data_IF_109227098327
#
_entry.id   IF_109227098327
#
_cell.length_a   1.000
_cell.length_b   1.000
_cell.length_c   1.000
_cell.angle_alpha   90.00
_cell.angle_beta   90.00
_cell.angle_gamma   90.00
#
_symmetry.space_group_name_H-M   'P 1'
#
loop_
_entity.id
_entity.type
_entity.pdbx_description
1 polymer ?
#
# COMPACT_ATOMS: atom_id res chain seq x y z
N UNK A 1 -51.93 41.13 -4.02
CA UNK A 1 -50.99 40.20 -4.54
C UNK A 1 -51.00 38.88 -4.12
N UNK A 2 -51.63 38.10 -4.38
CA UNK A 2 -51.11 36.85 -3.89
C UNK A 2 -49.92 36.30 -4.40
N UNK A 3 -48.68 35.61 -3.50
CA UNK A 3 -47.25 35.67 -3.89
C UNK A 3 -47.69 34.24 -5.41
N UNK A 4 -46.64 34.48 -6.36
CA UNK A 4 -46.24 33.70 -7.08
C UNK A 4 -46.07 32.10 -6.65
N UNK A 5 -47.01 31.20 -6.49
CA UNK A 5 -46.94 29.92 -6.61
C UNK A 5 -45.90 29.06 -6.36
N UNK A 6 -45.13 29.11 -7.45
CA UNK A 6 -43.60 29.02 -8.10
C UNK A 6 -42.27 29.54 -6.70
N UNK A 7 -43.01 30.52 -6.17
CA UNK A 7 -41.74 31.24 -5.15
C UNK A 7 -42.17 30.93 -3.78
N UNK A 8 -43.14 30.84 -3.60
CA UNK A 8 -43.72 30.01 -2.43
C UNK A 8 -43.23 28.36 -2.15
N UNK A 9 -43.50 27.47 -3.32
CA UNK A 9 -42.72 26.40 -3.44
C UNK A 9 -41.17 25.80 -3.23
N UNK A 10 -40.20 27.06 -3.98
CA UNK A 10 -38.89 27.26 -3.93
C UNK A 10 -38.38 27.65 -3.00
N UNK A 11 -39.21 28.30 -2.03
CA UNK A 11 -38.72 28.52 -0.06
C UNK A 11 -38.96 27.85 0.10
N UNK A 12 -39.99 26.83 0.09
CA UNK A 12 -39.82 25.57 1.05
C UNK A 12 -39.30 24.97 0.63
N UNK A 13 -38.52 24.16 -0.25
CA UNK A 13 -37.48 23.44 -0.57
C UNK A 13 -36.36 24.00 -0.08
N UNK A 14 -36.08 25.28 0.00
CA UNK A 14 -34.61 25.65 -0.43
C UNK A 14 -35.21 25.83 2.01
N UNK A 15 -35.93 26.07 2.69
CA UNK A 15 -35.96 25.58 3.62
C UNK A 15 -35.63 24.36 4.52
N UNK A 16 -36.50 23.56 3.15
CA UNK A 16 -35.81 22.05 3.39
C UNK A 16 -34.66 21.09 3.14
N UNK A 17 -33.87 21.82 2.37
CA UNK A 17 -32.37 21.57 2.09
C UNK A 17 -31.84 22.32 3.15
N UNK A 18 -31.83 23.98 3.57
CA UNK A 18 -30.73 24.06 4.59
C UNK A 18 -31.38 23.62 5.98
N UNK A 19 -32.06 22.86 6.73
CA UNK A 19 -32.25 22.02 7.36
C UNK A 19 -31.75 20.52 7.17
N UNK A 20 -31.80 19.92 6.45
CA UNK A 20 -31.23 18.91 6.12
C UNK A 20 -29.53 19.02 5.77
N UNK A 21 -29.19 19.96 5.31
CA UNK A 21 -27.53 20.42 5.01
C UNK A 21 -26.81 20.34 6.86
N UNK A 22 -27.55 21.27 7.36
CA UNK A 22 -27.20 21.70 9.24
C UNK A 22 -26.71 20.69 9.71
N UNK A 23 -28.03 19.65 9.50
CA UNK A 23 -28.30 18.35 10.26
C UNK A 23 -27.25 16.96 9.57
N UNK A 24 -26.82 17.96 8.30
CA UNK A 24 -25.61 16.52 8.17
C UNK A 24 -24.39 16.73 8.29
N UNK A 25 -24.21 18.22 8.40
CA UNK A 25 -22.90 18.92 8.73
C UNK A 25 -22.93 18.60 10.13
N UNK A 26 -23.78 18.86 11.13
CA UNK A 26 -23.63 18.54 12.23
C UNK A 26 -22.97 17.21 12.63
N UNK A 27 -24.15 16.38 12.35
CA UNK A 27 -23.57 14.39 12.23
C UNK A 27 -21.78 14.52 11.95
N UNK A 28 -21.36 14.80 10.49
CA UNK A 28 -20.22 14.92 10.14
C UNK A 28 -19.04 15.30 11.11
N UNK A 29 -19.43 16.36 11.45
CA UNK A 29 -18.80 17.63 12.24
C UNK A 29 -17.90 16.82 13.63
N UNK A 30 -19.34 16.24 14.14
CA UNK A 30 -19.56 15.60 15.33
C UNK A 30 -18.98 14.40 15.58
N UNK A 31 -18.69 13.75 14.34
CA UNK A 31 -18.02 12.74 14.37
C UNK A 31 -16.18 12.45 13.98
N UNK A 32 -15.62 13.70 13.91
CA UNK A 32 -14.41 13.96 13.85
C UNK A 32 -13.75 14.42 15.14
N UNK A 33 -12.61 13.56 15.13
CA UNK A 33 -11.36 13.82 16.05
C UNK A 33 -10.79 15.62 16.10
N UNK A 34 -10.12 15.95 16.74
CA UNK A 34 -9.81 17.52 17.03
C UNK A 34 -8.74 18.05 15.65
N UNK A 35 -8.18 17.14 15.26
CA UNK A 35 -7.19 17.66 13.83
C UNK A 35 -7.98 17.62 12.47
N UNK A 36 -8.41 16.53 12.34
CA UNK A 36 -9.74 16.74 11.12
C UNK A 36 -10.90 17.84 11.11
N UNK A 37 -11.43 18.15 12.42
CA UNK A 37 -12.77 19.32 12.48
C UNK A 37 -11.33 20.75 12.11
N UNK A 38 -10.71 21.07 12.55
CA UNK A 38 -9.55 22.07 11.83
C UNK A 38 -9.54 22.41 10.89
N UNK A 39 -9.46 21.32 9.89
CA UNK A 39 -9.24 21.45 8.38
C UNK A 39 -10.82 21.29 7.36
N UNK A 40 -11.96 21.66 8.45
CA UNK A 40 -13.23 21.17 7.72
C UNK A 40 -13.89 22.90 8.57
N UNK A 41 -13.46 23.26 9.34
CA UNK A 41 -13.82 24.50 10.12
C UNK A 41 -14.46 25.58 9.07
N UNK A 42 -13.98 25.51 8.04
CA UNK A 42 -14.17 26.53 6.85
C UNK A 42 -14.92 26.03 5.89
N UNK A 43 -15.42 24.78 5.93
CA UNK A 43 -16.68 24.33 4.97
C UNK A 43 -17.88 24.97 5.62
N UNK A 44 -18.88 25.19 3.95
CA UNK A 44 -20.27 25.96 4.57
C UNK A 44 -20.99 24.92 4.42
N UNK A 45 -21.22 24.14 3.33
CA UNK A 45 -22.27 22.49 3.35
C UNK A 45 -21.78 21.63 4.37
N UNK A 46 -22.52 21.00 4.43
CA UNK A 46 -22.21 19.35 4.62
C UNK A 46 -21.71 18.57 3.53
N UNK A 47 -22.16 19.08 2.20
CA UNK A 47 -21.38 18.48 0.83
C UNK A 47 -19.73 19.06 0.58
N UNK A 48 -19.59 19.87 0.84
CA UNK A 48 -17.89 20.49 1.36
C UNK A 48 -17.57 20.17 1.99
N UNK A 49 -17.87 19.56 3.71
CA UNK A 49 -17.19 18.88 4.77
C UNK A 49 -16.94 17.55 4.05
N UNK A 50 -18.06 17.02 3.81
CA UNK A 50 -17.92 15.75 2.92
C UNK A 50 -16.41 15.43 1.69
N UNK A 51 -16.72 16.47 0.90
CA UNK A 51 -15.38 16.56 -0.33
C UNK A 51 -14.28 16.79 0.31
N UNK A 52 -14.42 17.29 1.85
CA UNK A 52 -12.81 18.23 1.92
C UNK A 52 -12.10 16.90 2.94
N UNK A 53 -13.24 15.76 3.76
CA UNK A 53 -12.58 14.90 4.32
C UNK A 53 -12.92 13.66 3.54
N UNK A 54 -13.30 13.87 2.08
CA UNK A 54 -13.10 12.55 1.32
C UNK A 54 -11.33 13.23 1.27
N UNK A 55 -10.85 14.82 0.67
CA UNK A 55 -9.66 14.95 0.13
C UNK A 55 -8.60 14.52 1.38
N UNK A 56 -8.58 14.54 2.62
CA UNK A 56 -8.17 14.12 3.95
C UNK A 56 -7.74 13.01 3.81
N UNK A 57 -8.71 12.29 3.25
CA UNK A 57 -9.01 10.32 3.96
C UNK A 57 -8.58 9.91 2.30
N UNK A 58 -8.62 10.35 1.43
CA UNK A 58 -8.93 9.55 0.14
C UNK A 58 -7.17 8.76 0.09
N UNK A 59 -7.33 7.75 0.10
CA UNK A 59 -6.16 6.91 0.17
C UNK A 59 -5.17 7.05 -1.57
N UNK A 60 -5.50 7.41 -2.28
CA UNK A 60 -5.21 7.88 -3.18
C UNK A 60 -4.61 9.24 -3.73
N UNK A 61 -4.38 9.56 -2.49
CA UNK A 61 -3.24 11.28 -2.64
C UNK A 61 -2.10 10.80 -3.51
N UNK A 62 -1.80 11.81 -3.51
CA UNK A 62 -0.11 11.96 -4.51
C UNK A 62 0.95 11.42 -3.81
N UNK A 63 0.53 12.37 -2.57
CA UNK A 63 1.77 11.57 -0.93
C UNK A 63 1.55 10.22 -0.94
N UNK A 64 0.65 9.73 -0.90
CA UNK A 64 0.72 7.95 -0.81
C UNK A 64 1.49 7.45 -1.66
N UNK A 65 0.97 7.88 -2.65
CA UNK A 65 1.75 7.19 -4.25
C UNK A 65 3.24 7.42 -3.94
N UNK A 66 3.84 8.91 -3.67
CA UNK A 66 5.64 9.00 -3.32
C UNK A 66 5.66 8.41 -2.21
N UNK A 67 5.46 8.20 -1.04
CA UNK A 67 5.32 7.54 0.22
C UNK A 67 5.61 6.21 -0.07
N UNK A 68 4.85 5.14 -1.00
CA UNK A 68 4.89 3.92 -1.73
C UNK A 68 5.80 3.87 -2.82
N UNK A 69 6.45 5.12 -3.62
CA UNK A 69 7.75 4.46 -4.05
C UNK A 69 8.95 4.98 -2.70
N UNK A 70 9.57 5.67 -2.10
CA UNK A 70 9.98 5.76 -1.48
C UNK A 70 9.99 4.56 -0.08
N UNK A 71 9.16 3.91 0.12
CA UNK A 71 8.79 2.48 0.59
C UNK A 71 9.92 1.22 -0.25
N UNK A 72 9.33 1.28 -1.43
CA UNK A 72 9.48 0.40 -2.45
C UNK A 72 11.17 0.98 -2.83
N UNK A 73 11.51 1.77 -3.17
CA UNK A 73 13.46 2.35 -3.35
C UNK A 73 13.98 1.90 -1.97
N UNK A 74 13.70 1.86 -0.71
CA UNK A 74 13.94 1.55 0.31
C UNK A 74 13.73 0.54 0.72
N UNK A 75 13.13 -0.65 -0.02
CA UNK A 75 13.19 -2.12 0.76
C UNK A 75 14.82 -2.91 1.16
N UNK A 76 14.47 -3.30 2.18
CA UNK A 76 15.97 -4.07 2.51
C UNK A 76 16.12 -4.99 3.00
N UNK A 77 16.90 -6.01 2.15
CA UNK A 77 16.65 -7.63 3.04
C UNK A 77 16.70 -7.31 4.63
N UNK A 78 16.07 -8.57 5.18
CA UNK A 78 15.48 -8.64 6.82
C UNK A 78 16.11 -10.38 7.08
N UNK A 79 16.89 -10.46 7.57
CA UNK A 79 17.42 -11.75 7.90
C UNK A 79 16.22 -12.63 8.68
N UNK A 80 15.38 -11.79 9.43
CA UNK A 80 14.20 -12.43 10.72
C UNK A 80 13.30 -13.38 9.54
N UNK A 81 13.20 -12.68 8.42
CA UNK A 81 11.56 -13.05 7.39
C UNK A 81 12.20 -14.27 6.51
N UNK A 82 13.88 -13.88 5.74
CA UNK A 82 14.50 -14.54 4.87
C UNK A 82 13.78 -14.42 4.16
N UNK A 83 13.66 -15.21 2.39
CA UNK A 83 13.43 -14.93 1.27
C UNK A 83 11.93 -14.33 1.14
N UNK A 84 11.14 -15.39 1.74
CA UNK A 84 9.20 -14.77 1.61
C UNK A 84 9.12 -13.91 2.58
N UNK A 85 9.42 -13.12 3.93
CA UNK A 85 9.30 -12.09 4.36
C UNK A 85 9.90 -11.17 3.38
N UNK A 86 11.10 -10.77 2.69
CA UNK A 86 11.41 -10.25 1.80
C UNK A 86 10.37 -10.16 0.86
N UNK A 87 9.88 -10.89 -0.05
CA UNK A 87 8.59 -10.76 -1.02
C UNK A 87 7.70 -10.46 -0.11
N UNK A 88 7.03 -10.28 0.63
CA UNK A 88 5.80 -9.90 1.19
C UNK A 88 5.85 -8.61 1.24
N UNK A 89 6.72 -7.86 1.34
CA UNK A 89 7.37 -6.74 1.63
C UNK A 89 6.86 -5.86 -0.16
N UNK A 90 7.56 -6.34 -0.74
CA UNK A 90 7.03 -6.25 -2.48
C UNK A 90 5.79 -6.06 -2.50
N UNK A 91 4.67 -7.65 -2.20
CA UNK A 91 3.91 -7.78 -2.41
C UNK A 91 2.71 -6.90 -1.54
N UNK A 92 3.36 -6.29 -0.48
CA UNK A 92 2.49 -5.47 0.16
C UNK A 92 1.96 -4.24 -0.70
N UNK A 93 3.41 -3.61 -0.99
CA UNK A 93 3.55 -2.32 -1.89
C UNK A 93 3.04 -2.47 -3.22
N UNK A 94 2.93 -3.24 -3.63
CA UNK A 94 2.63 -3.88 -5.53
C UNK A 94 1.08 -3.89 -5.15
N UNK A 95 0.54 -4.58 -3.57
CA UNK A 95 -0.85 -4.45 -3.71
C UNK A 95 -1.75 -3.11 -3.43
N UNK A 96 -0.97 -2.47 -2.76
CA UNK A 96 -1.46 -0.92 -2.45
C UNK A 96 -1.29 0.13 -3.77
N UNK A 97 -0.17 -0.57 -4.59
CA UNK A 97 0.03 0.59 -5.81
C UNK A 97 -0.77 -0.15 -6.88
N UNK A 98 -1.21 -1.22 -6.68
CA UNK A 98 -2.53 -1.60 -7.63
C UNK A 98 -3.68 -0.96 -7.11
N UNK A 99 -4.07 -1.15 -6.06
CA UNK A 99 -5.23 -0.19 -5.50
C UNK A 99 -5.52 1.28 -5.83
N UNK A 100 -4.34 1.70 -6.00
CA UNK A 100 -4.00 3.31 -6.76
C UNK A 100 -4.56 3.23 -8.44
N UNK A 101 -3.90 2.27 -8.75
CA UNK A 101 -4.17 2.40 -10.37
C UNK A 101 -2.95 2.51 -10.74
N UNK A 102 -1.83 2.40 -10.09
CA UNK A 102 -0.12 2.38 -10.35
C UNK A 102 0.48 1.33 -10.34
N UNK A 103 0.19 0.04 -10.75
CA UNK A 103 1.05 -0.75 -10.07
C UNK A 103 2.34 -0.54 -11.11
N UNK A 104 3.45 -0.86 -9.78
CA UNK A 104 4.80 -1.08 -10.21
C UNK A 104 5.41 -2.32 -11.82
N UNK A 105 6.14 -1.64 -12.56
CA UNK A 105 6.24 -2.37 -13.29
C UNK A 105 7.10 -4.35 -12.84
N UNK A 106 6.77 -4.83 -13.53
CA UNK A 106 7.52 -6.43 -13.16
C UNK A 106 8.82 -6.20 -13.31
N UNK A 107 9.28 -5.57 -14.29
CA UNK A 107 11.01 -5.56 -14.36
C UNK A 107 11.61 -4.55 -13.61
N UNK A 108 10.97 -3.77 -12.88
CA UNK A 108 11.19 -2.78 -11.71
C UNK A 108 11.18 -3.23 -10.33
N UNK A 109 10.34 -4.08 -10.44
CA UNK A 109 9.89 -5.63 -9.55
C UNK A 109 11.11 -6.33 -8.93
N UNK A 110 11.61 -6.86 -10.43
CA UNK A 110 12.58 -8.03 -10.43
C UNK A 110 13.65 -7.48 -10.29
N UNK A 111 14.15 -5.54 -10.64
CA UNK A 111 15.40 -5.43 -10.89
C UNK A 111 15.79 -4.61 -8.86
N UNK A 112 14.64 -4.32 -8.54
CA UNK A 112 15.01 -4.31 -7.17
C UNK A 112 14.97 -5.33 -6.02
N UNK A 113 14.32 -6.41 -6.57
CA UNK A 113 14.90 -7.85 -5.79
C UNK A 113 16.45 -8.33 -6.06
N UNK A 114 16.37 -7.99 -6.93
CA UNK A 114 17.88 -8.65 -7.40
C UNK A 114 19.02 -7.53 -6.47
N UNK A 115 18.62 -6.38 -6.52
CA UNK A 115 19.51 -5.51 -5.85
C UNK A 115 19.16 -5.18 -4.31
N UNK A 116 18.38 -5.87 -3.64
CA UNK A 116 18.43 -6.00 -2.22
C UNK A 116 18.92 -7.11 -1.52
N UNK A 117 18.68 -8.41 -2.81
CA UNK A 117 19.26 -9.73 -1.84
C UNK A 117 21.04 -9.31 -1.38
N UNK A 118 20.99 -10.91 -0.82
CA UNK A 118 22.32 -10.35 0.05
C UNK A 118 23.20 -11.16 -0.64
N UNK A 119 24.15 -10.95 -0.56
CA UNK A 119 25.48 -11.79 -1.60
C UNK A 119 25.61 -13.25 -1.62
N UNK A 120 25.45 -13.90 -0.90
CA UNK A 120 24.29 -15.03 -0.73
C UNK A 120 24.28 -15.77 -2.06
N UNK A 121 23.45 -14.71 -2.46
CA UNK A 121 22.49 -15.17 -3.66
C UNK A 121 22.84 -14.26 -4.93
N UNK A 122 24.07 -13.66 -4.98
CA UNK A 122 25.38 -13.49 -6.37
C UNK A 122 24.87 -14.16 -7.49
N UNK A 123 24.87 -16.02 -7.29
CA UNK A 123 24.52 -16.62 -8.47
C UNK A 123 23.12 -16.24 -9.29
N UNK A 124 22.16 -15.78 -8.42
CA UNK A 124 21.23 -15.83 -9.14
C UNK A 124 21.10 -14.46 -9.83
N UNK A 125 22.09 -13.80 -9.29
CA UNK A 125 22.46 -11.91 -9.83
C UNK A 125 22.74 -12.43 -11.46
N UNK A 126 23.30 -13.31 -11.52
CA UNK A 126 24.83 -13.68 -12.47
C UNK A 126 23.88 -14.52 -13.57
N UNK A 127 23.35 -15.74 -12.67
CA UNK A 127 22.27 -16.68 -14.27
C UNK A 127 21.00 -15.64 -14.36
N UNK A 128 20.61 -14.58 -13.95
CA UNK A 128 19.20 -13.87 -14.08
C UNK A 128 19.78 -12.66 -15.60
N UNK A 129 20.88 -12.34 -15.65
CA UNK A 129 21.88 -11.69 -16.68
C UNK A 129 21.56 -12.39 -17.85
N UNK A 130 21.76 -13.61 -17.96
CA UNK A 130 22.17 -14.11 -18.70
C UNK A 130 20.13 -14.99 -19.56
N UNK A 131 19.77 -14.91 -19.06
CA UNK A 131 18.23 -15.56 -19.47
C UNK A 131 17.97 -14.49 -20.74
N UNK A 132 16.81 -14.94 -21.57
CA UNK A 132 16.64 -13.93 -22.82
C UNK A 132 15.46 -13.07 -21.68
N UNK A 133 14.64 -11.89 -22.94
CA UNK A 133 13.99 -11.08 -22.07
C UNK A 133 12.05 -11.50 -21.53
N UNK A 134 12.16 -12.14 -22.42
CA UNK A 134 11.04 -13.19 -22.03
C UNK A 134 10.95 -14.30 -21.06
N UNK A 135 11.99 -14.47 -20.08
CA UNK A 135 12.36 -15.47 -19.45
C UNK A 135 12.58 -14.75 -17.91
N UNK A 136 12.98 -13.22 -18.16
CA UNK A 136 12.68 -11.97 -16.84
C UNK A 136 11.42 -12.13 -15.99
N UNK A 137 10.83 -12.44 -15.55
CA UNK A 137 9.54 -12.67 -14.82
C UNK A 137 9.53 -12.96 -13.50
N UNK A 138 8.73 -11.85 -12.69
CA UNK A 138 8.82 -11.83 -11.43
C UNK A 138 8.59 -12.96 -10.50
N UNK A 139 7.57 -14.14 -11.07
CA UNK A 139 6.96 -15.21 -10.65
C UNK A 139 8.46 -16.43 -11.01
N UNK A 140 9.29 -16.23 -12.34
CA UNK A 140 10.36 -16.69 -11.94
C UNK A 140 11.44 -16.65 -11.30
N UNK A 141 11.79 -15.49 -10.99
CA UNK A 141 12.32 -14.61 -9.99
C UNK A 141 12.05 -15.14 -8.59
N UNK A 142 11.45 -14.96 -8.36
CA UNK A 142 10.49 -15.39 -6.66
C UNK A 142 10.96 -16.66 -6.45
N UNK A 143 10.81 -17.64 -7.36
CA UNK A 143 10.63 -19.28 -7.47
C UNK A 143 12.13 -19.67 -7.27
N UNK A 144 12.78 -18.72 -8.03
CA UNK A 144 14.36 -19.35 -7.78
C UNK A 144 15.44 -18.57 -6.23
N UNK A 145 14.58 -17.61 -6.34
CA UNK A 145 14.97 -17.15 -4.88
C UNK A 145 15.07 -18.43 -3.23
N UNK A 146 13.30 -18.58 -3.56
CA UNK A 146 13.05 -19.54 -2.83
C UNK A 146 13.34 -20.94 -2.41
N UNK A 147 13.68 -21.84 -4.07
CA UNK A 147 14.21 -22.44 -4.39
C UNK A 147 15.46 -22.87 -4.05
N UNK A 148 16.43 -21.43 -4.08
CA UNK A 148 17.60 -21.52 -3.43
C UNK A 148 17.99 -21.59 -2.27
N UNK A 149 17.31 -20.87 -1.30
CA UNK A 149 17.10 -20.96 -0.04
C UNK A 149 16.89 -22.00 0.60
N UNK A 150 15.88 -22.83 0.08
CA UNK A 150 15.82 -23.95 0.99
C UNK A 150 17.19 -24.91 0.43
N UNK A 151 17.55 -24.63 -0.39
CA UNK A 151 18.95 -25.40 -0.70
C UNK A 151 19.90 -24.95 -0.21
N UNK A 152 20.46 -24.08 0.27
CA UNK A 152 21.37 -24.12 1.43
C UNK A 152 20.90 -24.36 2.73
N UNK A 153 19.52 -24.42 3.11
CA UNK A 153 18.89 -24.78 4.45
C UNK A 153 19.16 -26.06 4.06
N UNK A 154 19.12 -26.90 3.24
CA UNK A 154 19.90 -28.39 3.35
C UNK A 154 21.19 -28.15 3.14
N UNK A 155 22.28 -27.56 3.03
CA UNK A 155 23.68 -27.77 3.24
C UNK A 155 24.28 -27.37 4.48
N UNK A 156 24.16 -26.61 5.37
CA UNK A 156 24.59 -25.72 5.99
C UNK A 156 23.68 -26.13 7.84
N UNK A 157 23.52 -27.27 8.51
CA UNK A 157 23.22 -27.67 9.45
C UNK A 157 24.82 -27.65 10.88
N UNK A 158 25.67 -27.06 10.00
CA UNK A 158 26.96 -26.62 10.85
C UNK A 158 27.39 -25.64 10.84
N UNK A 159 27.05 -24.30 10.28
CA UNK A 159 27.19 -22.76 10.20
C UNK A 159 25.86 -21.88 11.30
N UNK A 160 26.78 -21.74 12.47
CA UNK A 160 25.78 -20.72 13.14
C UNK A 160 25.03 -19.71 12.86
N UNK A 161 25.65 -18.61 11.52
CA UNK A 161 24.74 -17.72 10.91
C UNK A 161 23.85 -17.95 10.27
N UNK A 162 24.23 -19.11 9.01
CA UNK A 162 22.97 -19.50 8.26
C UNK A 162 21.85 -20.60 9.36
N UNK A 163 22.21 -21.16 9.83
CA UNK A 163 21.42 -21.94 11.00
C UNK A 163 20.48 -20.77 11.96
N UNK A 164 20.65 -19.40 12.21
CA UNK A 164 19.56 -19.01 12.44
C UNK A 164 18.81 -17.90 12.06
N UNK A 165 19.10 -18.29 10.30
CA UNK A 165 18.52 -17.33 9.08
C UNK A 165 16.99 -18.69 9.12
N UNK A 166 17.34 -20.08 9.54
CA UNK A 166 16.35 -21.04 8.99
C UNK A 166 15.76 -21.17 10.45
N UNK A 167 16.16 -20.74 11.54
CA UNK A 167 15.17 -21.30 13.17
C UNK A 167 14.37 -20.32 13.41
N UNK A 168 13.74 -19.70 12.77
CA UNK A 168 12.70 -18.77 12.97
C UNK A 168 11.33 -19.28 11.56
N UNK A 169 11.54 -20.18 10.70
CA UNK A 169 10.53 -21.01 9.87
C UNK A 169 10.45 -22.29 10.39
N UNK A 170 11.23 -23.09 11.59
CA UNK A 170 10.65 -23.99 12.30
C UNK A 170 9.55 -23.95 13.30
N UNK A 171 9.75 -22.38 14.01
CA UNK A 171 8.35 -22.17 14.78
C UNK A 171 6.47 -22.07 14.32
N UNK A 172 6.84 -21.36 13.47
CA UNK A 172 5.91 -21.24 12.23
C UNK A 172 5.06 -22.45 11.71
N UNK A 173 5.29 -23.10 11.79
CA UNK A 173 5.42 -25.23 10.77
C UNK A 173 4.65 -26.16 12.18
N UNK A 174 5.04 -25.66 13.34
CA UNK A 174 4.78 -26.38 14.37
C UNK A 174 3.44 -26.18 15.48
N UNK A 175 3.21 -24.77 15.26
CA UNK A 175 1.81 -24.15 16.13
C UNK A 175 0.57 -24.77 15.04
#
# INVERSE_FOLDING_TARGET
MKPDQGVEDYMAKLDCWTKANSKAKKRLVLSLDTQPLLRVATCETAKDVWNKLHQIYDNQSAENIDLLRNKFHNIEWEWSGGVQGHLAKFDEIQTKMTMLKKPIDEGDMCARLLQTLPKEFDHIYVTWHDLSLEDKTWLKLTKRCLNYELRIAGRDEGNSAIAMMVTNISILIMN
#
